data_IF_295523994980
#
_entry.id   IF_295523994980
#
_cell.length_a   1.000
_cell.length_b   1.000
_cell.length_c   1.000
_cell.angle_alpha   90.00
_cell.angle_beta   90.00
_cell.angle_gamma   90.00
#
_symmetry.space_group_name_H-M   'P 1'
#
loop_
_entity.id
_entity.type
_entity.pdbx_description
1 polymer ?
#
# COMPACT_ATOMS: atom_id res chain seq x y z
N UNK A 1 33.79 -1.01 -10.11
CA UNK A 1 32.14 -0.83 -9.42
C UNK A 1 32.24 -1.09 -8.46
N UNK A 2 31.82 -0.16 -7.78
CA UNK A 2 32.01 -0.32 -5.86
C UNK A 2 30.48 -1.11 -5.70
N UNK A 3 30.47 -2.31 -5.26
CA UNK A 3 29.60 -3.06 -4.85
C UNK A 3 29.18 -2.41 -3.45
N UNK A 4 28.18 -1.75 -2.82
CA UNK A 4 27.38 -0.96 -1.91
C UNK A 4 27.98 -2.52 -0.56
N UNK A 5 27.98 -1.94 0.86
CA UNK A 5 27.96 -2.42 1.81
C UNK A 5 26.45 -3.11 1.64
N UNK A 6 26.52 -4.88 1.74
CA UNK A 6 25.10 -5.27 2.69
C UNK A 6 25.16 -5.27 4.08
N UNK A 7 23.73 -4.78 4.87
CA UNK A 7 23.85 -4.93 6.39
C UNK A 7 22.77 -6.37 6.21
N UNK A 8 23.13 -7.03 7.59
CA UNK A 8 22.13 -8.01 7.72
C UNK A 8 21.27 -7.52 8.80
N UNK A 9 20.13 -7.86 8.25
CA UNK A 9 18.91 -7.69 9.57
C UNK A 9 18.35 -9.05 9.83
N UNK A 10 18.75 -9.11 11.57
CA UNK A 10 18.14 -10.40 12.22
C UNK A 10 16.98 -9.91 12.88
N UNK A 11 16.11 -11.11 12.99
CA UNK A 11 14.48 -10.32 14.16
C UNK A 11 14.59 -12.34 14.55
N UNK A 12 14.04 -12.10 15.91
CA UNK A 12 13.63 -13.51 16.63
C UNK A 12 12.47 -13.64 15.85
N UNK A 13 12.16 -14.75 15.98
CA UNK A 13 10.75 -15.60 15.45
C UNK A 13 11.09 -16.97 15.57
N UNK A 14 9.63 -17.04 15.56
CA UNK A 14 9.37 -18.56 16.41
C UNK A 14 9.59 -19.75 15.09
N UNK A 15 10.49 -20.69 15.39
CA UNK A 15 10.53 -21.60 14.26
C UNK A 15 9.54 -22.06 13.38
N UNK A 16 8.53 -22.54 13.86
CA UNK A 16 7.50 -22.79 13.33
C UNK A 16 6.85 -21.62 12.17
N UNK A 17 6.86 -20.38 12.72
CA UNK A 17 6.60 -19.53 11.64
C UNK A 17 7.28 -18.80 11.13
N UNK A 18 8.43 -19.32 11.00
CA UNK A 18 9.49 -19.11 9.60
C UNK A 18 9.43 -20.40 8.82
N UNK A 19 9.33 -21.35 9.25
CA UNK A 19 8.74 -22.85 8.36
C UNK A 19 8.13 -22.60 7.57
N UNK A 20 6.74 -22.44 8.40
CA UNK A 20 5.40 -22.09 7.02
C UNK A 20 5.48 -20.71 6.39
N UNK A 21 6.08 -19.49 6.82
CA UNK A 21 6.14 -18.18 5.75
C UNK A 21 6.96 -18.95 4.66
N UNK A 22 8.15 -19.56 4.69
CA UNK A 22 9.11 -19.83 3.72
C UNK A 22 8.31 -20.99 2.92
N UNK A 23 7.50 -21.58 3.52
CA UNK A 23 6.55 -22.76 2.36
C UNK A 23 5.82 -21.81 1.67
N UNK A 24 5.01 -21.08 2.31
CA UNK A 24 3.95 -19.98 1.52
C UNK A 24 4.44 -19.34 0.43
N UNK A 25 5.56 -18.63 0.82
CA UNK A 25 6.60 -17.65 -0.48
C UNK A 25 7.18 -18.43 -1.24
N UNK A 26 7.57 -19.80 -1.02
CA UNK A 26 8.22 -20.84 -1.85
C UNK A 26 7.18 -21.26 -3.16
N UNK A 27 6.16 -20.82 -2.82
CA UNK A 27 4.71 -21.41 -3.70
C UNK A 27 4.68 -20.58 -4.91
N UNK A 28 5.14 -19.02 -4.90
CA UNK A 28 4.59 -18.35 -5.97
C UNK A 28 6.42 -17.79 -6.13
N UNK A 29 7.59 -18.23 -5.98
CA UNK A 29 8.87 -17.71 -6.20
C UNK A 29 9.51 -17.16 -4.79
N UNK A 30 8.63 -16.48 -3.88
CA UNK A 30 9.71 -15.56 -3.18
C UNK A 30 10.38 -16.42 -2.00
N UNK A 31 11.50 -15.97 -1.26
CA UNK A 31 12.25 -16.07 -0.34
C UNK A 31 11.12 -14.92 0.93
N UNK A 32 11.94 -15.33 1.98
CA UNK A 32 11.88 -14.56 3.62
C UNK A 32 12.46 -13.58 3.15
N UNK A 33 13.33 -13.50 3.03
CA UNK A 33 14.97 -12.45 2.60
C UNK A 33 14.64 -11.62 1.47
N UNK A 34 13.70 -11.88 0.68
CA UNK A 34 13.11 -11.14 -0.55
C UNK A 34 11.81 -10.30 -0.15
N UNK A 35 10.92 -10.41 0.69
CA UNK A 35 9.58 -10.02 1.46
C UNK A 35 10.43 -9.06 2.14
N UNK A 36 10.88 -9.53 3.29
CA UNK A 36 11.71 -8.78 4.08
C UNK A 36 12.37 -7.18 3.54
N UNK A 37 13.23 -7.41 2.02
CA UNK A 37 13.50 -6.51 1.67
C UNK A 37 12.64 -5.50 1.34
N UNK A 38 11.95 -6.34 0.44
CA UNK A 38 10.46 -5.12 -0.39
C UNK A 38 10.09 -4.33 0.23
N UNK A 39 9.82 -5.30 1.76
CA UNK A 39 8.74 -4.54 2.65
C UNK A 39 10.00 -3.24 3.64
N UNK A 40 10.57 -3.52 3.67
CA UNK A 40 11.64 -2.70 4.80
C UNK A 40 12.22 -1.24 3.13
N UNK A 41 12.26 -1.89 2.07
CA UNK A 41 11.74 -0.42 0.84
C UNK A 41 10.80 -0.07 0.54
N UNK A 42 9.77 -0.89 1.21
CA UNK A 42 8.41 0.17 0.71
C UNK A 42 8.50 0.78 1.90
N UNK A 43 8.68 1.01 3.34
CA UNK A 43 8.46 1.43 4.78
C UNK A 43 9.16 2.88 4.29
N UNK A 44 10.69 2.92 3.65
CA UNK A 44 11.73 3.86 3.44
C UNK A 44 10.94 4.62 2.67
N UNK A 45 10.16 4.45 1.64
CA UNK A 45 9.89 4.83 0.29
C UNK A 45 8.55 5.74 0.39
N UNK A 46 7.49 4.73 1.17
CA UNK A 46 6.05 5.60 1.67
C UNK A 46 5.84 5.88 2.96
N UNK A 47 7.29 5.84 3.61
CA UNK A 47 7.07 6.31 5.50
C UNK A 47 5.87 5.66 5.85
N UNK A 48 5.00 4.80 5.81
CA UNK A 48 4.13 4.44 6.61
C UNK A 48 4.51 2.06 6.15
N UNK A 49 3.69 2.05 7.05
CA UNK A 49 2.96 0.08 6.73
C UNK A 49 2.26 -0.24 5.34
N UNK A 50 2.39 -1.07 4.39
CA UNK A 50 1.73 -1.46 3.21
C UNK A 50 0.02 -1.75 3.85
N UNK A 51 -0.66 -1.26 3.35
CA UNK A 51 -2.60 -1.05 3.98
C UNK A 51 -2.79 -2.76 4.27
N UNK A 52 -2.30 -3.47 3.60
CA UNK A 52 -2.83 -4.94 3.91
C UNK A 52 -2.31 -5.62 5.03
N UNK A 53 -1.46 -4.65 5.63
CA UNK A 53 -0.56 -5.21 7.00
C UNK A 53 -1.39 -4.33 7.99
N UNK A 54 -1.57 -3.02 8.38
CA UNK A 54 -2.01 -2.69 9.32
C UNK A 54 -3.66 -2.79 9.44
N UNK A 55 -4.35 -2.71 8.51
CA UNK A 55 -6.14 -3.21 8.81
C UNK A 55 -6.30 -4.50 9.08
N UNK A 56 -7.03 -4.43 9.76
CA UNK A 56 -7.47 -5.42 10.49
C UNK A 56 -8.06 -6.01 8.92
N UNK A 57 -8.04 -7.12 8.20
CA UNK A 57 -8.61 -7.80 7.39
C UNK A 57 -10.09 -7.58 7.09
N UNK A 58 -10.72 -7.55 8.30
CA UNK A 58 -12.01 -8.46 9.04
C UNK A 58 -13.04 -6.45 8.41
N UNK A 59 -12.22 -5.54 9.31
CA UNK A 59 -12.37 -4.21 8.93
C UNK A 59 -12.43 -3.59 7.93
N UNK A 60 -11.64 -4.29 7.01
CA UNK A 60 -11.45 -3.25 5.30
C UNK A 60 -12.33 -4.06 4.87
N UNK A 61 -12.56 -5.25 4.55
CA UNK A 61 -13.94 -5.65 3.94
C UNK A 61 -14.98 -5.46 4.30
N UNK A 62 -15.58 -5.11 5.64
CA UNK A 62 -16.61 -4.80 6.32
C UNK A 62 -17.05 -3.22 5.65
N UNK A 63 -15.96 -2.61 5.47
CA UNK A 63 -15.93 -0.45 5.02
C UNK A 63 -15.74 -1.00 3.89
N UNK A 64 -15.05 -1.61 2.94
CA UNK A 64 -15.18 -1.86 1.24
C UNK A 64 -16.85 -2.36 0.85
N UNK A 65 -17.60 -3.52 1.96
CA UNK A 65 -18.87 -3.84 1.63
C UNK A 65 -19.70 -2.67 1.68
N UNK A 66 -19.64 -1.85 2.79
CA UNK A 66 -20.66 -0.73 3.02
C UNK A 66 -20.40 0.46 2.06
N UNK A 67 -18.90 0.25 1.33
CA UNK A 67 -18.98 1.82 0.18
C UNK A 67 -19.59 1.27 -0.75
N UNK A 68 -19.17 -0.35 -1.25
CA UNK A 68 -20.02 -0.71 -2.55
C UNK A 68 -21.81 -0.67 -2.46
N UNK A 69 -22.01 -0.83 -1.30
CA UNK A 69 -23.17 -0.44 -1.25
C UNK A 69 -24.02 0.69 -1.09
N UNK A 70 -23.29 1.59 -0.34
CA UNK A 70 -23.22 2.89 -0.49
C UNK A 70 -23.45 3.84 -2.47
N UNK A 71 -22.39 2.99 -2.67
CA UNK A 71 -22.19 3.34 -4.15
C UNK A 71 -23.26 2.80 -4.72
N UNK A 72 -23.87 1.47 -5.14
CA UNK A 72 -25.06 1.27 -5.47
C UNK A 72 -26.27 1.72 -4.96
N UNK A 73 -26.59 2.09 -3.82
CA UNK A 73 -27.87 3.20 -3.41
C UNK A 73 -27.63 4.37 -3.86
N UNK A 74 -26.62 4.92 -4.24
CA UNK A 74 -26.42 6.43 -4.64
C UNK A 74 -26.77 6.77 -6.03
N UNK A 75 -27.84 7.77 -5.95
CA UNK A 75 -29.47 8.17 -6.86
C UNK A 75 -28.86 9.25 -7.82
N UNK A 76 -27.53 9.73 -6.91
CA UNK A 76 -26.82 11.44 -7.79
C UNK A 76 -27.02 10.87 -8.76
N UNK A 77 -27.35 11.29 -10.15
CA UNK A 77 -26.61 11.83 -11.74
C UNK A 77 -25.39 11.17 -11.98
N UNK A 78 -25.10 10.43 -12.73
CA UNK A 78 -23.97 10.38 -12.99
C UNK A 78 -22.87 11.09 -13.91
N UNK A 79 -21.82 10.90 -13.33
CA UNK A 79 -20.65 12.36 -13.84
C UNK A 79 -20.09 11.90 -14.93
N UNK A 80 -20.45 12.66 -16.61
CA UNK A 80 -19.80 12.36 -17.45
C UNK A 80 -18.50 12.21 -17.41
N UNK A 81 -17.42 11.20 -18.18
CA UNK A 81 -15.81 10.88 -17.75
C UNK A 81 -15.50 12.08 -18.42
N UNK A 82 -15.71 13.12 -19.00
CA UNK A 82 -15.46 14.52 -19.25
C UNK A 82 -15.01 15.17 -17.93
N UNK A 83 -16.02 15.40 -17.33
CA UNK A 83 -16.61 16.42 -16.32
C UNK A 83 -15.72 15.85 -15.27
N UNK A 84 -15.55 14.42 -14.92
CA UNK A 84 -14.75 13.77 -13.86
C UNK A 84 -13.32 13.67 -13.78
N UNK A 85 -12.70 13.50 -15.59
CA UNK A 85 -11.57 14.30 -15.52
C UNK A 85 -11.06 15.54 -15.18
N UNK A 86 -11.84 16.29 -15.52
CA UNK A 86 -11.76 17.91 -15.31
C UNK A 86 -11.61 18.40 -13.44
N UNK A 87 -12.70 17.68 -13.46
CA UNK A 87 -12.76 17.67 -11.44
C UNK A 87 -11.12 17.08 -10.77
N UNK A 88 -10.90 15.81 -11.90
CA UNK A 88 -9.39 15.45 -11.18
C UNK A 88 -8.38 16.27 -11.21
N UNK A 89 -8.22 16.52 -12.91
CA UNK A 89 -7.03 17.39 -13.06
C UNK A 89 -7.12 18.99 -11.84
N UNK A 90 -8.13 19.05 -11.43
CA UNK A 90 -8.38 20.68 -10.72
C UNK A 90 -7.88 20.46 -9.38
N UNK A 91 -8.58 19.15 -8.70
CA UNK A 91 -8.03 18.78 -7.57
C UNK A 91 -6.75 18.45 -7.45
N UNK A 92 -6.16 17.66 -8.61
CA UNK A 92 -4.69 17.54 -8.26
C UNK A 92 -3.70 18.91 -8.30
N UNK A 93 -3.98 19.78 -9.19
CA UNK A 93 -3.63 21.07 -9.18
C UNK A 93 -3.51 21.68 -8.38
N UNK A 94 -4.45 21.81 -7.15
CA UNK A 94 -4.66 22.36 -6.06
C UNK A 94 -3.73 21.87 -4.79
N UNK A 95 -3.66 20.57 -4.75
CA UNK A 95 -2.75 20.00 -4.13
C UNK A 95 -1.42 19.71 -3.98
N UNK A 96 -0.99 20.14 -5.58
CA UNK A 96 0.22 20.71 -5.98
C UNK A 96 1.01 21.86 -5.40
N UNK A 97 -0.12 22.97 -5.60
CA UNK A 97 0.39 24.37 -5.67
C UNK A 97 0.18 24.20 -3.85
N UNK A 98 -0.44 23.62 -3.27
CA UNK A 98 -0.52 23.60 -1.33
C UNK A 98 0.86 23.14 -0.82
N UNK A 99 1.20 21.67 -1.51
CA UNK A 99 2.98 21.51 -1.43
C UNK A 99 4.02 22.62 -1.77
N UNK A 100 4.00 22.99 -2.84
CA UNK A 100 4.98 24.08 -3.50
C UNK A 100 4.64 25.20 -1.93
N UNK A 101 3.56 25.49 -1.82
CA UNK A 101 3.48 26.37 -0.39
C UNK A 101 3.81 26.36 0.80
N UNK A 102 3.98 25.47 1.18
CA UNK A 102 4.63 24.11 2.25
C UNK A 102 6.19 23.85 2.46
N UNK A 103 6.65 23.72 1.11
CA UNK A 103 8.08 23.49 1.30
C UNK A 103 9.24 24.40 0.91
N UNK A 104 8.33 25.64 1.24
CA UNK A 104 9.25 27.00 1.17
C UNK A 104 8.89 27.48 2.67
#
# INVERSE_FOLDING_TARGET
>A
MRWRASEVVQARIDGVIKERAGAVLSQIGLTVSDVVRSLLTRFTNEGALPAGLTGDSQAYDVWLRDKVREAMEDQRPPVSHADAHARMADIKAQVLARRDAKGQ
#
